data_IF_537015798378
#
_entry.id   IF_537015798378
#
_cell.length_a   1.000
_cell.length_b   1.000
_cell.length_c   1.000
_cell.angle_alpha   90.00
_cell.angle_beta   90.00
_cell.angle_gamma   90.00
#
_symmetry.space_group_name_H-M   'P 1'
#
loop_
_entity.id
_entity.type
_entity.pdbx_description
1 polymer ?
#
# COMPACT_ATOMS: atom_id res chain seq x y z
N UNK A 1 22.55 3.10 15.68
CA UNK A 1 21.12 3.91 14.92
C UNK A 1 20.30 2.74 15.88
N UNK A 2 18.98 2.65 16.42
CA UNK A 2 18.02 2.17 16.92
C UNK A 2 16.53 2.26 16.25
N UNK A 3 16.13 1.29 15.79
CA UNK A 3 14.78 1.19 15.22
C UNK A 3 13.35 2.05 16.10
N UNK A 4 12.77 2.17 15.95
CA UNK A 4 11.34 2.63 16.94
C UNK A 4 10.45 2.37 15.60
N UNK A 5 9.36 2.02 16.95
CA UNK A 5 7.90 1.51 16.38
C UNK A 5 7.22 2.00 17.08
N UNK A 6 6.39 2.93 16.53
CA UNK A 6 5.00 3.58 17.58
C UNK A 6 3.75 3.00 16.49
N UNK A 7 3.03 2.16 17.70
CA UNK A 7 2.05 1.84 17.46
C UNK A 7 0.64 2.40 17.74
N UNK A 8 0.09 2.66 17.07
CA UNK A 8 -1.26 3.60 17.14
C UNK A 8 -2.49 2.79 16.70
N UNK A 9 -2.50 1.05 16.70
CA UNK A 9 -3.50 0.80 16.63
C UNK A 9 -3.85 -0.39 17.82
N UNK A 10 -5.38 -0.29 18.20
CA UNK A 10 -5.72 -1.38 18.66
C UNK A 10 -5.41 -2.55 18.49
N UNK A 11 -5.29 -3.94 19.44
CA UNK A 11 -5.35 -5.60 19.30
C UNK A 11 -6.07 -6.12 18.12
N UNK A 12 -7.37 -5.05 18.74
CA UNK A 12 -8.85 -5.45 17.65
C UNK A 12 -9.34 -5.16 16.82
N UNK A 13 -8.52 -3.95 16.16
CA UNK A 13 -9.30 -3.04 15.73
C UNK A 13 -9.23 -3.71 13.83
N UNK A 14 -8.45 -4.18 13.64
CA UNK A 14 -8.68 -4.79 12.58
C UNK A 14 -10.10 -5.72 12.23
N UNK A 15 -10.03 -6.73 13.56
CA UNK A 15 -11.44 -7.73 13.78
C UNK A 15 -12.78 -6.42 13.43
N UNK A 16 -12.22 -5.24 14.38
CA UNK A 16 -13.71 -4.58 14.29
C UNK A 16 -14.17 -3.25 12.86
N UNK A 17 -12.93 -3.23 12.31
CA UNK A 17 -12.88 -2.94 10.86
C UNK A 17 -13.76 -3.94 10.22
N UNK A 18 -13.27 -5.02 10.00
CA UNK A 18 -13.48 -6.22 8.89
C UNK A 18 -15.28 -6.26 9.15
N UNK A 19 -15.51 -6.67 10.53
CA UNK A 19 -16.92 -6.77 11.23
C UNK A 19 -17.69 -5.67 10.43
N UNK A 20 -17.78 -5.09 10.89
CA UNK A 20 -18.44 -3.22 10.23
C UNK A 20 -18.31 -3.61 9.08
N UNK A 21 -17.40 -3.34 8.50
CA UNK A 21 -17.60 -2.91 6.70
C UNK A 21 -18.20 -4.02 5.75
N UNK A 22 -17.88 -5.41 6.32
CA UNK A 22 -18.97 -6.81 5.77
C UNK A 22 -20.41 -7.03 6.56
N UNK A 23 -20.61 -6.45 7.47
CA UNK A 23 -21.91 -6.36 7.75
C UNK A 23 -22.62 -4.83 6.99
N UNK A 24 -21.85 -4.26 6.93
CA UNK A 24 -22.69 -2.82 6.02
C UNK A 24 -23.04 -3.43 4.75
N UNK A 25 -21.44 -3.46 4.25
CA UNK A 25 -21.61 -3.77 2.44
C UNK A 25 -22.49 -4.54 2.02
N UNK A 26 -22.24 -5.87 3.15
CA UNK A 26 -23.60 -6.93 2.28
C UNK A 26 -24.84 -6.70 2.17
N UNK A 27 -25.50 -5.55 3.38
CA UNK A 27 -26.90 -5.29 3.18
C UNK A 27 -26.93 -4.45 2.14
N UNK A 28 -26.37 -3.70 1.55
CA UNK A 28 -26.36 -2.04 0.72
C UNK A 28 -26.71 -3.48 -0.72
N UNK A 29 -27.45 -2.46 -1.76
CA UNK A 29 -28.24 -2.38 -3.10
C UNK A 29 -27.29 -1.06 -3.94
N UNK A 30 -26.25 -1.42 -4.71
CA UNK A 30 -25.91 -3.11 -4.91
C UNK A 30 -24.53 -2.87 -3.69
N UNK A 31 -24.16 -4.67 -3.29
CA UNK A 31 -23.40 -4.88 -2.60
C UNK A 31 -22.30 -4.28 -2.76
N UNK A 32 -21.46 -4.10 -2.00
CA UNK A 32 -20.21 -3.68 -1.92
C UNK A 32 -18.97 -3.81 -0.43
N UNK A 33 -17.41 -4.16 -1.03
CA UNK A 33 -16.92 -4.63 -0.17
C UNK A 33 -15.85 -3.51 0.14
N UNK A 34 -15.09 -2.72 1.38
CA UNK A 34 -14.00 -2.30 1.32
C UNK A 34 -12.70 -3.10 0.36
N UNK A 35 -11.75 -2.39 -0.81
CA UNK A 35 -10.67 -3.07 -1.23
C UNK A 35 -9.31 -3.57 -0.19
N UNK A 36 -9.81 -2.81 0.72
CA UNK A 36 -8.03 -3.25 1.70
C UNK A 36 -8.19 -4.28 2.43
N UNK A 37 -9.40 -5.24 1.78
CA UNK A 37 -9.68 -6.19 2.87
C UNK A 37 -9.26 -7.00 1.59
N UNK A 38 -8.79 -7.14 0.40
CA UNK A 38 -7.63 -8.12 -0.65
C UNK A 38 -6.63 -8.26 0.09
N UNK A 39 -6.10 -7.37 0.89
CA UNK A 39 -4.41 -7.41 1.29
C UNK A 39 -4.34 -8.15 2.55
N UNK A 40 -4.97 -9.57 2.73
CA UNK A 40 -4.29 -10.54 3.19
C UNK A 40 -2.72 -11.51 2.80
N UNK A 41 -2.34 -12.65 3.54
CA UNK A 41 -1.24 -12.61 3.01
C UNK A 41 -1.09 -12.94 1.57
N UNK A 42 -2.19 -14.33 1.18
CA UNK A 42 -2.47 -14.68 0.11
C UNK A 42 -2.61 -13.83 -1.46
N UNK A 43 -3.61 -12.78 -0.35
CA UNK A 43 -4.02 -11.67 -1.79
C UNK A 43 -2.77 -10.25 -1.94
N UNK A 44 -1.78 -10.06 -1.79
CA UNK A 44 -0.50 -9.46 -0.97
C UNK A 44 0.02 -10.67 -2.46
N UNK A 45 0.58 -11.44 -1.50
CA UNK A 45 0.91 -12.46 -2.85
C UNK A 45 0.61 -12.05 -4.29
N UNK A 46 -0.84 -12.20 -4.42
CA UNK A 46 -1.46 -12.26 -5.78
C UNK A 46 -1.12 -10.36 -6.27
N UNK A 47 -1.27 -9.77 -5.85
CA UNK A 47 -0.98 -8.71 -5.96
C UNK A 47 0.44 -8.45 -6.31
N UNK A 48 1.21 -8.88 -5.59
CA UNK A 48 3.06 -8.82 -6.44
C UNK A 48 2.96 -9.08 -7.04
N UNK A 49 2.51 -10.47 -7.81
CA UNK A 49 1.72 -10.89 -9.10
C UNK A 49 1.48 -10.14 -10.26
N UNK A 50 0.41 -9.80 -10.09
CA UNK A 50 -0.23 -8.77 -10.58
C UNK A 50 0.86 -7.61 -11.14
N UNK A 51 1.82 -6.81 -10.62
CA UNK A 51 2.45 -5.77 -10.27
C UNK A 51 3.61 -6.38 -12.02
N UNK A 52 3.71 -7.81 -11.92
CA UNK A 52 4.66 -8.24 -12.90
C UNK A 52 4.11 -8.96 -14.67
N UNK A 53 2.55 -8.19 -14.23
CA UNK A 53 2.08 -8.50 -15.44
C UNK A 53 2.18 -8.06 -16.68
N UNK A 54 2.11 -8.02 -18.22
CA UNK A 54 2.47 -7.38 -19.10
C UNK A 54 1.06 -6.44 -19.53
N UNK A 55 0.26 -6.59 -19.15
CA UNK A 55 -0.95 -5.80 -18.79
C UNK A 55 -0.85 -4.67 -17.92
N UNK A 56 -0.51 -4.92 -16.76
CA UNK A 56 -0.84 -4.35 -15.69
C UNK A 56 0.86 -3.56 -15.40
N UNK A 57 0.87 -2.68 -16.69
CA UNK A 57 1.89 -1.24 -16.34
C UNK A 57 1.78 -0.11 -15.58
N UNK A 58 1.10 -0.42 -14.22
CA UNK A 58 1.20 1.23 -13.49
C UNK A 58 3.03 0.57 -12.61
N UNK A 59 3.14 -0.29 -11.64
CA UNK A 59 4.27 -0.74 -11.16
C UNK A 59 5.30 -0.61 -11.90
N UNK A 60 5.75 -0.77 -13.24
CA UNK A 60 6.97 -0.49 -14.06
C UNK A 60 6.64 0.95 -14.60
N UNK A 61 5.88 1.70 -14.53
CA UNK A 61 6.13 3.05 -15.43
C UNK A 61 5.87 4.15 -14.39
N UNK A 62 5.88 3.56 -12.86
CA UNK A 62 6.51 4.39 -12.09
C UNK A 62 7.58 4.08 -11.56
N UNK A 63 8.15 3.15 -11.48
CA UNK A 63 9.40 2.80 -11.04
C UNK A 63 10.76 3.04 -12.31
N UNK A 64 9.93 3.42 -13.54
CA UNK A 64 10.65 4.11 -14.63
C UNK A 64 10.76 5.22 -14.46
N UNK A 65 10.00 6.47 -13.92
CA UNK A 65 9.70 7.75 -13.66
C UNK A 65 10.72 7.67 -12.20
N UNK A 66 10.60 7.23 -11.29
CA UNK A 66 11.36 7.29 -10.31
C UNK A 66 13.23 6.98 -10.23
N UNK A 67 13.39 6.14 -10.99
CA UNK A 67 14.69 5.85 -11.56
C UNK A 67 15.03 6.97 -12.73
N UNK A 68 13.78 7.68 -13.25
CA UNK A 68 14.68 8.85 -14.47
C UNK A 68 15.06 10.02 -12.99
N UNK A 69 13.76 10.41 -12.22
CA UNK A 69 13.54 11.45 -11.78
C UNK A 69 14.19 11.86 -10.63
N UNK A 70 14.77 10.74 -9.50
CA UNK A 70 15.15 10.59 -8.59
C UNK A 70 15.63 11.98 -7.61
N UNK A 71 16.74 12.09 -8.83
CA UNK A 71 18.03 12.70 -8.13
C UNK A 71 17.37 14.62 -8.33
N UNK A 72 16.30 15.09 -9.04
CA UNK A 72 15.58 15.89 -9.69
C UNK A 72 14.84 16.15 -8.48
N UNK A 73 13.69 15.04 -8.07
CA UNK A 73 12.96 15.29 -6.61
C UNK A 73 13.49 15.09 -5.73
N UNK A 74 14.92 14.43 -5.61
CA UNK A 74 15.32 15.07 -4.05
C UNK A 74 16.00 16.28 -4.00
N UNK A 75 16.35 17.05 -5.42
CA UNK A 75 16.82 18.34 -4.97
C UNK A 75 15.60 19.68 -5.31
N UNK A 76 14.64 18.91 -5.55
CA UNK A 76 13.73 20.23 -5.52
C UNK A 76 12.79 19.70 -4.13
N UNK A 77 13.00 18.64 -3.20
CA UNK A 77 11.94 18.75 -2.49
C UNK A 77 12.92 19.49 -1.04
N UNK A 78 14.42 19.82 -1.21
CA UNK A 78 15.48 19.80 -0.22
C UNK A 78 15.05 19.02 1.09
N UNK A 79 14.54 17.97 0.77
CA UNK A 79 14.26 16.94 2.31
C UNK A 79 15.60 16.53 2.80
N UNK A 80 15.19 15.58 3.85
CA UNK A 80 16.48 15.36 5.00
C UNK A 80 15.76 13.90 5.62
N UNK A 81 14.64 13.76 5.17
CA UNK A 81 13.46 12.86 6.02
C UNK A 81 12.54 11.97 4.99
N UNK A 82 12.60 11.17 4.27
CA UNK A 82 11.68 10.18 3.69
C UNK A 82 10.50 10.08 4.45
N UNK A 83 9.25 10.06 4.29
CA UNK A 83 8.04 9.15 4.64
C UNK A 83 7.21 8.82 3.36
N UNK A 84 6.93 7.48 4.08
CA UNK A 84 6.23 6.47 2.91
C UNK A 84 4.88 6.05 3.60
N UNK A 85 3.76 6.59 2.89
CA UNK A 85 2.33 6.05 3.29
C UNK A 85 2.06 4.81 2.70
N UNK A 86 2.79 3.74 3.37
CA UNK A 86 2.08 2.50 3.01
C UNK A 86 3.47 1.61 2.65
N UNK A 87 3.77 0.51 3.55
CA UNK A 87 5.16 -0.26 3.46
C UNK A 87 5.39 -1.09 2.46
N UNK A 88 4.26 -1.54 1.71
CA UNK A 88 4.46 -1.86 0.55
C UNK A 88 5.71 -3.14 0.34
N UNK A 89 6.54 -3.48 -0.63
CA UNK A 89 7.64 -4.30 -0.86
C UNK A 89 8.96 -3.41 -0.59
N UNK A 90 8.76 -2.27 -0.26
CA UNK A 90 9.63 -1.28 -0.61
C UNK A 90 10.80 -1.03 -1.76
N UNK A 91 10.60 -2.04 -2.68
CA UNK A 91 11.51 -2.07 -4.05
C UNK A 91 11.59 -0.60 -4.73
N UNK A 92 10.47 0.37 -4.49
CA UNK A 92 10.34 1.51 -5.15
C UNK A 92 11.18 3.08 -3.81
N UNK A 93 11.26 2.55 -2.71
CA UNK A 93 11.99 3.33 -1.92
C UNK A 93 13.29 3.23 -1.62
N UNK A 94 14.11 2.44 -2.95
CA UNK A 94 16.00 2.71 -2.40
C UNK A 94 15.92 3.25 -3.67
#
# INVERSE_FOLDING_TARGET
MTLSLSNHLAADSTYHALRRDVSEGLQQTPKSLPPKWFYDSVGSDLFDQITRLPEYYPTRAEAQILRDCSAEIASASEADTLVELGAGTSEKTR
#
